data_IF_497461668353
#
_entry.id   IF_497461668353
#
_cell.length_a   1.000
_cell.length_b   1.000
_cell.length_c   1.000
_cell.angle_alpha   90.00
_cell.angle_beta   90.00
_cell.angle_gamma   90.00
#
_symmetry.space_group_name_H-M   'P 1'
#
loop_
_entity.id
_entity.type
_entity.pdbx_description
1 polymer ?
#
# COMPACT_ATOMS: atom_id res chain seq x y z
N UNK A 1 5.56 35.79 10.47
CA UNK A 1 6.09 34.49 10.34
C UNK A 1 4.95 33.41 9.97
N UNK A 2 5.39 33.57 8.51
CA UNK A 2 4.49 32.59 7.55
C UNK A 2 5.22 31.44 7.25
N UNK A 3 5.56 30.33 7.47
CA UNK A 3 6.01 29.04 6.83
C UNK A 3 5.53 28.90 6.10
N UNK A 4 6.15 29.02 4.22
CA UNK A 4 5.16 28.46 3.06
C UNK A 4 5.58 27.28 3.60
N UNK A 5 4.63 26.32 3.79
CA UNK A 5 5.35 24.68 3.90
C UNK A 5 5.14 24.27 2.31
N UNK A 6 6.31 24.24 1.71
CA UNK A 6 6.53 23.56 0.38
C UNK A 6 5.60 22.30 0.29
N UNK A 7 4.86 22.07 -0.23
CA UNK A 7 4.36 20.73 -0.30
C UNK A 7 5.73 19.65 -0.44
N UNK A 8 6.08 19.14 0.46
CA UNK A 8 7.08 17.84 0.46
C UNK A 8 5.35 16.73 0.35
N UNK A 9 5.84 16.40 -0.95
CA UNK A 9 4.84 14.85 -1.47
C UNK A 9 5.81 13.87 -0.49
N UNK A 10 5.27 14.02 0.65
CA UNK A 10 5.47 12.96 1.84
C UNK A 10 4.62 11.12 1.61
N UNK A 11 5.90 10.32 0.40
CA UNK A 11 5.94 9.25 0.62
C UNK A 11 5.23 8.57 1.65
N UNK A 12 4.14 7.78 1.86
CA UNK A 12 3.39 7.04 3.04
C UNK A 12 4.11 5.94 3.29
N UNK A 13 4.72 5.50 4.09
CA UNK A 13 5.61 4.34 4.26
C UNK A 13 4.82 3.29 5.51
N UNK A 14 4.18 2.47 5.25
CA UNK A 14 3.15 1.80 6.23
C UNK A 14 3.66 -0.06 6.20
N UNK A 15 4.15 -0.48 7.81
CA UNK A 15 4.22 -1.93 7.35
C UNK A 15 2.71 -2.68 8.40
N UNK A 16 2.24 -3.95 7.21
CA UNK A 16 1.83 -4.76 7.92
C UNK A 16 2.02 -5.66 8.98
N UNK A 17 1.76 -5.03 9.96
CA UNK A 17 2.69 -5.33 11.51
C UNK A 17 1.57 -7.04 11.93
N UNK A 18 1.08 -7.42 10.80
CA UNK A 18 0.23 -9.02 11.28
C UNK A 18 -1.15 -8.78 10.70
N UNK A 19 -1.53 -7.54 10.26
CA UNK A 19 -2.53 -7.00 9.97
C UNK A 19 -2.59 -7.59 8.24
N UNK A 20 -3.80 -7.91 7.77
CA UNK A 20 -3.98 -7.52 6.05
C UNK A 20 -3.02 -6.88 5.50
N UNK A 21 -2.58 -7.99 4.80
CA UNK A 21 -1.72 -6.62 3.20
C UNK A 21 -2.59 -5.72 2.56
N UNK A 22 -3.82 -6.32 2.50
CA UNK A 22 -4.97 -5.54 1.58
C UNK A 22 -5.12 -4.37 2.72
N UNK A 23 -5.51 -4.28 3.89
CA UNK A 23 -5.71 -3.10 4.73
C UNK A 23 -4.90 -2.27 4.62
N UNK A 24 -3.51 -3.02 5.27
CA UNK A 24 -2.21 -1.38 5.15
C UNK A 24 -2.30 -1.14 3.78
N UNK A 25 -1.94 -1.45 2.63
CA UNK A 25 -2.61 -0.88 1.59
C UNK A 25 -3.69 0.33 1.24
N UNK A 26 -4.94 -0.20 1.84
CA UNK A 26 -5.77 0.61 1.78
C UNK A 26 -5.78 1.63 2.68
N UNK A 27 -5.22 1.48 3.51
CA UNK A 27 -4.74 2.67 4.56
C UNK A 27 -3.89 3.53 4.05
N UNK A 28 -2.73 2.73 3.89
CA UNK A 28 -1.65 3.38 3.52
C UNK A 28 -1.85 4.67 2.23
N UNK A 29 -2.82 4.42 1.10
CA UNK A 29 -3.25 5.12 0.29
C UNK A 29 -4.30 6.22 0.60
N UNK A 30 -5.53 5.91 1.11
CA UNK A 30 -6.02 6.54 1.99
C UNK A 30 -4.86 7.60 3.21
N UNK A 31 -4.17 7.17 3.66
CA UNK A 31 -3.11 8.46 4.22
C UNK A 31 -2.73 9.54 3.14
N UNK A 32 -2.24 9.23 2.15
CA UNK A 32 -1.33 9.34 1.18
C UNK A 32 -2.48 10.60 0.50
N UNK A 33 -3.17 9.99 0.31
CA UNK A 33 -4.77 10.90 -0.79
C UNK A 33 -5.50 11.90 0.52
N UNK A 34 -5.76 11.56 1.53
CA UNK A 34 -6.78 12.20 2.45
C UNK A 34 -8.28 11.62 2.44
N UNK A 35 -8.38 10.72 1.75
CA UNK A 35 -9.50 10.21 1.02
C UNK A 35 -9.54 8.81 1.65
N UNK A 36 -10.60 9.15 2.47
CA UNK A 36 -11.51 7.76 2.48
C UNK A 36 -11.73 6.28 1.70
N UNK A 37 -10.78 5.59 2.69
CA UNK A 37 -11.02 4.13 1.53
C UNK A 37 -11.79 3.99 0.94
N UNK A 38 -13.17 4.14 1.35
CA UNK A 38 -14.49 3.85 0.80
C UNK A 38 -14.98 4.37 -0.24
N UNK A 39 -14.63 5.96 -0.52
CA UNK A 39 -14.56 6.82 -1.27
C UNK A 39 -13.51 6.88 -2.49
N UNK A 40 -12.66 6.44 -2.37
CA UNK A 40 -11.90 5.90 -3.77
C UNK A 40 -12.53 5.75 -4.55
N UNK A 41 -12.73 6.42 -6.15
CA UNK A 41 -12.95 6.15 -7.15
C UNK A 41 -12.56 4.92 -7.88
N UNK A 42 -11.28 4.56 -7.55
CA UNK A 42 -10.48 3.63 -7.94
C UNK A 42 -10.57 2.36 -6.48
N UNK A 43 -11.45 1.48 -6.46
CA UNK A 43 -11.50 0.48 -5.20
C UNK A 43 -10.31 -0.05 -5.43
N UNK A 44 -9.73 -0.88 -4.30
CA UNK A 44 -8.59 -1.59 -4.15
C UNK A 44 -8.92 -2.98 -4.83
N UNK A 45 -9.91 -3.66 -4.93
CA UNK A 45 -10.60 -4.84 -5.74
C UNK A 45 -10.75 -4.96 -6.73
N UNK A 46 -10.94 -3.49 -7.39
CA UNK A 46 -10.38 -3.54 -9.15
C UNK A 46 -9.07 -3.92 -9.18
N UNK A 47 -8.13 -3.30 -8.89
CA UNK A 47 -6.48 -3.07 -9.16
C UNK A 47 -6.11 -4.60 -8.55
N UNK A 48 -6.48 -4.81 -7.39
CA UNK A 48 -5.81 -5.76 -6.78
C UNK A 48 -6.29 -6.91 -5.40
N UNK A 49 -6.76 -7.39 -5.98
CA UNK A 49 -7.05 -8.45 -4.57
C UNK A 49 -6.87 -8.78 -3.52
N UNK A 50 -7.05 -8.14 -2.22
CA UNK A 50 -6.32 -8.12 -1.57
C UNK A 50 -5.94 -9.43 -0.49
N UNK A 51 -7.16 -10.63 -0.83
CA UNK A 51 -6.68 -12.29 -0.45
C UNK A 51 -6.12 -12.51 -1.56
N UNK A 52 -6.14 -12.28 -2.64
CA UNK A 52 -4.42 -12.38 -3.72
C UNK A 52 -3.42 -12.19 -3.55
N UNK A 53 -3.27 -10.83 -2.44
CA UNK A 53 -1.67 -10.06 -2.44
C UNK A 53 -1.50 -11.30 -0.44
N UNK A 54 -2.48 -11.58 0.03
CA UNK A 54 -2.00 -12.44 1.05
C UNK A 54 -1.69 -13.63 0.89
N UNK A 55 -2.18 -14.47 -0.54
CA UNK A 55 -1.97 -15.21 -1.14
C UNK A 55 -0.41 -15.33 -1.80
N UNK A 56 0.02 -14.15 -2.30
CA UNK A 56 1.11 -14.32 -3.33
C UNK A 56 2.38 -13.99 -2.48
N UNK A 57 1.97 -13.25 -1.44
CA UNK A 57 3.12 -12.71 -0.24
C UNK A 57 2.76 -13.81 1.32
N UNK A 58 2.14 -14.22 0.72
CA UNK A 58 1.64 -15.77 2.17
C UNK A 58 3.12 -16.17 1.95
N UNK A 59 3.14 -17.12 3.38
CA UNK A 59 3.96 -17.98 3.45
C UNK A 59 3.69 -18.68 2.74
N UNK A 60 5.35 -19.36 2.16
CA UNK A 60 5.72 -20.45 1.51
C UNK A 60 4.95 -21.68 2.00
N UNK A 61 4.56 -23.24 1.67
CA UNK A 61 4.09 -24.48 1.99
C UNK A 61 5.39 -24.26 2.86
N UNK A 62 6.77 -23.77 2.78
CA UNK A 62 7.95 -24.50 3.17
C UNK A 62 8.01 -23.47 4.52
N UNK A 63 6.96 -22.44 4.83
CA UNK A 63 7.53 -21.34 5.98
C UNK A 63 8.50 -20.42 5.72
N UNK A 64 9.25 -20.29 5.08
CA UNK A 64 9.97 -19.12 4.05
C UNK A 64 9.34 -17.78 3.28
N UNK A 65 9.64 -17.06 3.90
CA UNK A 65 8.89 -15.33 3.35
C UNK A 65 9.43 -15.38 2.29
N UNK A 66 9.10 -15.11 0.96
CA UNK A 66 9.79 -15.00 0.00
C UNK A 66 10.54 -13.93 -0.15
N UNK A 67 11.34 -14.10 -0.06
CA UNK A 67 12.77 -13.17 -0.41
C UNK A 67 12.55 -12.48 -1.78
N UNK A 68 11.89 -11.36 -1.64
CA UNK A 68 12.66 -10.83 -3.64
C UNK A 68 10.97 -10.57 -4.14
N UNK A 69 9.86 -10.70 -3.48
CA UNK A 69 8.84 -10.00 -4.17
C UNK A 69 8.37 -8.75 -3.79
N UNK A 70 8.15 -7.94 -5.12
CA UNK A 70 7.35 -6.57 -4.35
C UNK A 70 6.54 -6.59 -5.75
N UNK A 71 5.22 -6.24 -5.68
CA UNK A 71 4.05 -5.25 -6.36
C UNK A 71 4.04 -4.25 -6.11
N UNK A 72 4.03 -3.49 -7.49
CA UNK A 72 3.67 -1.99 -7.87
C UNK A 72 2.68 -2.11 -8.71
N UNK A 73 1.68 -1.02 -8.57
CA UNK A 73 0.70 -0.90 -9.26
C UNK A 73 0.67 0.81 -8.93
N UNK A 74 -0.74 1.16 -9.74
CA UNK A 74 -1.08 2.81 -9.37
C UNK A 74 -3.18 2.53 -8.90
N UNK A 75 -2.92 3.27 -7.89
CA UNK A 75 -4.80 3.55 -7.51
C UNK A 75 -4.58 4.42 -7.27
N UNK A 76 -5.87 5.26 -7.35
CA UNK A 76 -6.30 6.63 -7.23
C UNK A 76 -5.05 7.16 -7.63
N UNK A 77 -4.12 7.31 -9.03
CA UNK A 77 -3.27 8.14 -9.21
C UNK A 77 -1.82 8.25 -8.56
N UNK A 78 -2.16 7.96 -7.42
CA UNK A 78 -1.20 7.22 -6.75
C UNK A 78 -0.10 6.14 -6.84
N UNK A 79 1.47 5.80 -7.27
CA UNK A 79 2.28 4.44 -7.32
C UNK A 79 1.90 4.02 -5.57
N UNK A 80 1.69 2.58 -5.97
CA UNK A 80 1.69 1.56 -4.53
C UNK A 80 2.65 0.54 -4.72
N UNK A 81 3.36 0.50 -3.91
CA UNK A 81 4.86 -0.55 -3.79
C UNK A 81 4.63 -1.30 -2.20
N UNK A 82 4.01 -2.77 -2.72
CA UNK A 82 3.85 -3.14 -1.48
C UNK A 82 4.81 -4.57 -2.20
N UNK A 83 5.78 -5.08 -0.55
CA UNK A 83 6.83 -5.69 -0.38
C UNK A 83 6.74 -6.95 -0.09
N UNK A 84 7.14 -8.16 -0.28
CA UNK A 84 6.87 -9.58 0.91
C UNK A 84 7.23 -9.43 2.44
N UNK A 85 8.09 -8.73 2.45
CA UNK A 85 8.22 -8.32 3.95
C UNK A 85 6.91 -7.90 5.21
N UNK A 86 5.63 -7.36 4.03
CA UNK A 86 4.84 -6.71 4.72
C UNK A 86 4.86 -5.12 4.64
N UNK A 87 6.38 -4.37 4.34
CA UNK A 87 5.91 -3.15 4.02
C UNK A 87 5.79 -2.59 2.75
N UNK A 88 4.85 -1.56 2.51
CA UNK A 88 3.96 -0.49 1.80
C UNK A 88 4.25 0.59 1.71
N UNK A 89 4.91 1.01 1.11
CA UNK A 89 4.94 2.27 -0.01
C UNK A 89 3.57 2.99 -0.93
N UNK A 90 3.58 4.42 -0.48
CA UNK A 90 3.05 5.08 -1.36
C UNK A 90 3.44 6.28 -1.89
N UNK A 91 3.51 6.30 -2.82
CA UNK A 91 4.33 7.51 -3.58
C UNK A 91 2.29 8.29 -4.60
N UNK A 92 2.67 9.37 -3.45
CA UNK A 92 1.47 10.18 -4.38
C UNK A 92 1.89 11.02 -5.35
N UNK A 93 1.37 11.22 -6.68
CA UNK A 93 1.78 12.27 -7.63
C UNK A 93 2.40 13.33 -7.66
#
# INVERSE_FOLDING_TARGET
MGGTHGTQVETVERFAHGERLGTAVVEAVAEATGIDPLKLDTRLYDVVDPDGLEQVFGKKADGAIRTGGRLTFELAECEVTVYSEGRVVVTPP
#
